data_IF_460872739569
#
_entry.id   IF_460872739569
#
_cell.length_a   1.000
_cell.length_b   1.000
_cell.length_c   1.000
_cell.angle_alpha   90.00
_cell.angle_beta   90.00
_cell.angle_gamma   90.00
#
_symmetry.space_group_name_H-M   'P 1'
#
loop_
_entity.id
_entity.type
_entity.pdbx_description
1 polymer ?
#
# COMPACT_ATOMS: atom_id res chain seq x y z
N UNK A 1 35.42 -26.40 0.52
CA UNK A 1 34.14 -25.79 0.10
C UNK A 1 33.04 -26.22 1.07
N UNK A 2 32.95 -24.76 1.92
CA UNK A 2 31.93 -25.47 3.08
C UNK A 2 31.00 -24.17 2.20
N UNK A 3 29.61 -24.52 1.65
CA UNK A 3 28.54 -23.60 1.64
C UNK A 3 28.11 -22.63 2.73
N UNK A 4 28.16 -21.68 2.95
CA UNK A 4 27.49 -20.96 4.17
C UNK A 4 26.36 -20.47 3.22
N UNK A 5 25.22 -21.38 3.93
CA UNK A 5 24.04 -21.04 3.46
C UNK A 5 23.88 -19.88 3.76
N UNK A 6 23.30 -18.98 3.15
CA UNK A 6 23.36 -17.60 3.68
C UNK A 6 21.14 -17.21 4.65
N UNK A 7 21.58 -17.65 5.57
CA UNK A 7 19.97 -17.65 6.21
C UNK A 7 20.26 -16.27 7.25
N UNK A 8 20.44 -15.26 6.68
CA UNK A 8 20.37 -14.16 6.87
C UNK A 8 19.48 -12.81 6.25
N UNK A 9 18.96 -13.49 5.04
CA UNK A 9 17.95 -12.80 4.26
C UNK A 9 16.49 -12.31 4.62
N UNK A 10 16.35 -13.73 5.34
CA UNK A 10 14.44 -13.76 5.11
C UNK A 10 13.76 -12.93 5.96
N UNK A 11 14.50 -11.64 6.55
CA UNK A 11 13.59 -10.51 7.96
C UNK A 11 13.76 -9.28 7.11
N UNK A 12 14.84 -8.58 7.08
CA UNK A 12 15.40 -7.58 6.63
C UNK A 12 14.99 -7.17 5.34
N UNK A 13 14.79 -7.50 4.64
CA UNK A 13 14.34 -7.17 2.95
C UNK A 13 13.23 -6.60 3.10
N UNK A 14 12.41 -7.51 4.23
CA UNK A 14 10.52 -7.35 3.71
C UNK A 14 10.19 -5.76 4.39
N UNK A 15 11.13 -5.62 5.28
CA UNK A 15 11.24 -4.14 6.01
C UNK A 15 11.25 -2.83 5.71
N UNK A 16 12.23 -3.72 4.18
CA UNK A 16 12.45 -1.91 3.25
C UNK A 16 11.59 -2.08 1.77
N UNK A 17 11.36 -0.45 1.63
CA UNK A 17 10.46 -0.31 0.68
C UNK A 17 10.83 -1.08 -0.75
N UNK A 18 10.16 -2.21 -1.21
CA UNK A 18 10.21 -2.93 -2.78
C UNK A 18 10.52 -2.32 -4.00
N UNK A 19 11.67 -2.86 -4.45
CA UNK A 19 11.51 -2.27 -5.76
C UNK A 19 10.35 -3.41 -6.60
N UNK A 20 10.13 -2.72 -6.98
CA UNK A 20 8.41 -3.16 -7.53
C UNK A 20 9.21 -3.98 -9.33
N UNK A 21 10.17 -3.15 -10.06
CA UNK A 21 10.66 -3.76 -11.20
C UNK A 21 10.86 -5.68 -11.29
N UNK A 22 10.98 -5.62 -9.52
CA UNK A 22 11.31 -6.98 -9.41
C UNK A 22 9.97 -8.09 -9.15
N UNK A 23 9.13 -7.81 -9.67
CA UNK A 23 7.63 -8.28 -9.36
C UNK A 23 7.02 -8.13 -10.74
N UNK A 24 6.13 -8.98 -10.44
CA UNK A 24 4.98 -9.00 -12.17
C UNK A 24 3.70 -8.58 -11.89
N UNK A 25 3.09 -8.14 -12.45
CA UNK A 25 1.66 -7.52 -12.10
C UNK A 25 0.83 -9.34 -12.01
N UNK A 26 0.30 -9.13 -11.24
CA UNK A 26 -0.88 -10.53 -11.11
C UNK A 26 -2.61 -9.97 -11.29
N UNK A 27 -2.55 -8.76 -10.23
CA UNK A 27 -3.99 -8.24 -10.93
C UNK A 27 -4.10 -6.76 -10.64
N UNK A 28 -5.06 -6.23 -11.16
CA UNK A 28 -5.74 -5.07 -11.03
C UNK A 28 -7.17 -4.46 -10.42
N UNK A 29 -6.86 -3.70 -9.73
CA UNK A 29 -8.51 -2.91 -9.55
C UNK A 29 -8.63 -1.67 -9.86
N UNK A 30 -9.81 -1.01 -10.73
CA UNK A 30 -9.53 0.02 -11.44
C UNK A 30 -10.48 0.91 -10.35
N UNK A 31 -11.18 0.25 -9.61
CA UNK A 31 -11.98 0.75 -8.85
C UNK A 31 -11.89 -0.65 -7.40
N UNK A 32 -10.76 0.20 -6.51
CA UNK A 32 -10.06 -0.36 -5.48
C UNK A 32 -11.16 -0.11 -4.29
N UNK A 33 -11.55 -1.06 -3.45
CA UNK A 33 -12.05 -1.09 -2.27
C UNK A 33 -11.26 -0.81 -0.69
N UNK A 34 -11.79 -0.42 0.34
CA UNK A 34 -11.13 -0.77 1.50
C UNK A 34 -12.49 -1.00 2.62
N UNK A 35 -11.69 -2.46 3.10
CA UNK A 35 -12.67 -3.29 3.80
C UNK A 35 -14.02 -3.81 2.89
N UNK A 36 -14.24 -4.33 1.50
CA UNK A 36 -15.27 -4.22 0.89
C UNK A 36 -16.05 -3.09 0.55
N UNK A 37 -15.89 -1.81 0.92
CA UNK A 37 -16.16 -0.73 0.57
C UNK A 37 -15.20 0.31 -0.98
N UNK A 38 -16.30 0.36 -1.94
CA UNK A 38 -15.03 0.69 -2.67
C UNK A 38 -14.69 2.62 -3.08
N UNK A 39 -14.10 2.90 -3.04
CA UNK A 39 -13.48 4.42 -3.19
C UNK A 39 -13.25 5.24 -4.46
N UNK A 40 -13.59 6.10 -4.53
CA UNK A 40 -14.11 6.69 -6.09
C UNK A 40 -12.81 7.06 -6.27
N UNK A 41 -11.92 6.58 -7.33
CA UNK A 41 -10.61 7.47 -7.82
C UNK A 41 -9.45 6.85 -7.42
N UNK A 42 -9.96 6.02 -6.53
CA UNK A 42 -8.48 4.78 -6.39
C UNK A 42 -8.83 3.89 -7.39
N UNK A 43 -7.60 2.77 -7.42
CA UNK A 43 -6.76 1.96 -8.28
C UNK A 43 -5.84 1.62 -7.36
N UNK A 44 -6.22 -0.17 -7.91
CA UNK A 44 -4.94 -0.96 -6.89
C UNK A 44 -4.57 -1.81 -8.11
N UNK A 45 -2.89 -2.24 -8.35
CA UNK A 45 -2.53 -2.76 -8.81
C UNK A 45 -1.85 -4.30 -7.80
N UNK A 46 -1.94 -5.28 -7.83
CA UNK A 46 -1.05 -6.13 -7.10
C UNK A 46 -0.35 -6.93 -7.86
N UNK A 47 0.99 -6.91 -7.41
CA UNK A 47 2.37 -7.47 -8.03
C UNK A 47 3.06 -8.63 -7.47
N UNK A 48 3.31 -9.48 -8.01
CA UNK A 48 3.92 -10.52 -7.08
C UNK A 48 5.25 -10.48 -7.77
N UNK A 49 6.14 -11.80 -6.75
CA UNK A 49 7.37 -12.25 -6.96
C UNK A 49 7.81 -13.27 -6.36
N UNK A 50 7.94 -14.65 -6.79
CA UNK A 50 8.92 -15.69 -6.04
C UNK A 50 9.75 -15.58 -5.36
N UNK A 51 10.11 -16.02 -3.94
CA UNK A 51 11.09 -15.63 -3.29
C UNK A 51 11.14 -16.71 -2.18
N UNK A 52 12.63 -17.93 -2.81
CA UNK A 52 12.67 -19.29 -2.18
C UNK A 52 11.49 -19.89 -1.46
N UNK A 53 10.67 -20.11 -2.60
CA UNK A 53 9.40 -20.82 -2.28
C UNK A 53 8.00 -20.29 -1.52
N UNK A 54 8.38 -19.36 -1.54
CA UNK A 54 7.23 -18.08 -1.06
C UNK A 54 7.34 -17.21 -2.32
N UNK A 55 5.73 -16.66 -1.90
CA UNK A 55 5.47 -15.44 -2.92
C UNK A 55 5.10 -14.23 -1.96
N UNK A 56 6.28 -13.00 -2.50
CA UNK A 56 6.26 -11.80 -1.73
C UNK A 56 5.19 -11.25 -3.24
N UNK A 57 4.56 -10.23 -2.11
CA UNK A 57 3.07 -9.51 -2.83
C UNK A 57 3.40 -8.65 -2.67
N UNK A 58 3.16 -6.98 -3.46
CA UNK A 58 3.06 -5.37 -3.37
C UNK A 58 1.64 -5.03 -3.70
N UNK A 59 1.02 -4.98 -3.01
CA UNK A 59 -0.51 -3.98 -3.31
C UNK A 59 -0.11 -2.28 -3.78
N UNK A 60 0.17 -1.68 -5.10
CA UNK A 60 0.67 -0.45 -5.25
C UNK A 60 -1.27 0.10 -5.10
N UNK A 61 -0.98 1.13 -4.74
CA UNK A 61 -2.21 1.90 -4.72
C UNK A 61 -2.18 3.01 -5.29
N UNK A 62 -3.14 3.59 -6.62
CA UNK A 62 -3.14 5.28 -6.82
C UNK A 62 -4.32 6.00 -6.47
N UNK A 63 -4.09 6.86 -6.30
CA UNK A 63 -5.63 7.65 -5.87
C UNK A 63 -4.91 9.34 -7.30
N UNK A 64 -6.32 9.11 -8.00
CA UNK A 64 -6.22 10.01 -9.36
C UNK A 64 -4.94 10.36 -9.96
N UNK A 65 -4.42 8.79 -10.03
CA UNK A 65 -3.10 8.54 -11.05
C UNK A 65 -1.81 8.87 -10.57
N UNK A 66 -1.99 9.34 -9.11
CA UNK A 66 -0.61 9.58 -8.48
C UNK A 66 -0.89 8.39 -7.04
N UNK A 67 0.62 7.48 -7.19
CA UNK A 67 0.82 6.15 -6.77
C UNK A 67 0.37 7.04 -5.18
N UNK A 68 0.00 6.48 -3.68
CA UNK A 68 -0.31 7.27 -2.91
C UNK A 68 0.28 6.43 -1.66
N UNK A 69 -0.14 4.79 -1.70
CA UNK A 69 0.55 4.04 -0.73
C UNK A 69 1.16 2.40 -1.61
N UNK A 70 2.02 1.94 -1.01
CA UNK A 70 2.44 0.46 -1.10
C UNK A 70 2.11 -0.08 0.42
N UNK A 71 1.48 -0.92 0.30
CA UNK A 71 1.72 -2.30 1.16
C UNK A 71 2.35 -3.67 0.62
N UNK A 72 2.93 -4.36 1.40
CA UNK A 72 3.89 -5.36 1.17
C UNK A 72 3.79 -6.23 1.90
N UNK A 73 3.87 -8.25 1.83
CA UNK A 73 3.94 -9.17 2.76
C UNK A 73 4.09 -10.08 1.73
N UNK A 74 3.75 -11.14 2.43
CA UNK A 74 3.61 -12.28 1.68
C UNK A 74 2.11 -12.93 1.53
N UNK A 75 1.93 -13.65 0.46
CA UNK A 75 0.93 -13.94 -0.18
C UNK A 75 0.02 -15.35 0.66
N UNK A 76 0.79 -15.85 1.43
CA UNK A 76 0.30 -17.27 2.60
C UNK A 76 -0.12 -16.25 3.99
N UNK A 77 0.24 -15.26 4.30
CA UNK A 77 0.08 -14.31 5.45
C UNK A 77 -1.51 -13.22 4.96
N UNK A 78 -2.34 -13.52 5.83
CA UNK A 78 -3.45 -13.07 6.24
C UNK A 78 -3.67 -11.05 6.15
N UNK A 79 -2.20 -10.65 6.22
CA UNK A 79 -2.18 -9.51 6.54
C UNK A 79 -0.73 -8.66 5.44
N UNK A 80 -0.69 -7.19 5.27
CA UNK A 80 0.17 -7.05 5.43
C UNK A 80 1.38 -7.03 6.32
N UNK A 81 2.55 -6.86 5.97
CA UNK A 81 3.64 -7.38 6.72
C UNK A 81 4.42 -5.74 7.26
N UNK A 82 4.26 -4.82 5.78
CA UNK A 82 4.50 -3.51 6.21
C UNK A 82 3.90 -2.62 5.08
N UNK A 83 3.71 -1.47 5.66
CA UNK A 83 3.12 -0.18 4.27
C UNK A 83 3.97 0.78 4.45
N UNK A 84 4.18 1.26 3.32
CA UNK A 84 4.52 3.10 3.33
C UNK A 84 3.46 4.14 2.29
N UNK A 85 3.23 5.19 3.31
CA UNK A 85 2.67 6.07 2.29
C UNK A 85 3.20 7.65 2.26
N UNK A 86 3.03 7.67 0.51
CA UNK A 86 3.62 8.69 -0.12
C UNK A 86 3.11 9.85 0.42
N UNK A 87 4.00 11.04 0.57
CA UNK A 87 4.18 12.46 1.20
C UNK A 87 3.44 13.02 -0.01
N UNK A 88 2.87 14.69 0.21
CA UNK A 88 2.52 15.10 -0.40
C UNK A 88 3.41 16.11 -1.50
N UNK A 89 4.59 15.71 -1.11
CA UNK A 89 5.87 16.37 -1.82
C UNK A 89 6.30 15.41 -3.04
N UNK A 90 6.05 14.20 -3.03
CA UNK A 90 5.92 13.04 -3.94
C UNK A 90 6.95 11.84 -3.10
N UNK A 91 7.47 12.49 -1.79
CA UNK A 91 9.00 11.50 -1.37
C UNK A 91 7.88 10.44 -0.84
N UNK A 92 8.26 9.40 0.04
CA UNK A 92 8.06 8.40 0.62
C UNK A 92 8.36 8.35 2.39
N UNK A 93 7.29 8.38 2.76
CA UNK A 93 7.53 7.85 4.57
C UNK A 93 8.57 6.49 4.65
N UNK A 94 8.87 6.67 5.85
CA UNK A 94 9.45 5.23 6.09
C UNK A 94 8.63 4.29 5.89
N UNK A 95 9.01 3.19 6.11
CA UNK A 95 7.97 1.86 5.76
C UNK A 95 7.36 1.96 7.46
N UNK A 96 6.30 1.42 7.46
CA UNK A 96 5.71 1.03 8.97
C UNK A 96 5.38 -0.32 9.05
N UNK A 97 5.18 -0.98 10.13
CA UNK A 97 5.17 -2.47 10.25
C UNK A 97 3.43 -2.66 10.12
N UNK A 98 3.08 -3.27 8.88
CA UNK A 98 1.57 -3.91 9.06
C UNK A 98 0.78 -3.28 8.47
N UNK A 99 -0.39 -3.08 8.39
CA UNK A 99 -1.42 -2.93 7.18
C UNK A 99 -1.56 -1.03 7.22
N UNK A 100 -1.76 -0.66 6.45
CA UNK A 100 -1.73 0.69 6.17
C UNK A 100 -3.25 1.43 7.21
N UNK A 101 -2.56 2.56 8.58
CA UNK A 101 -4.20 3.13 8.61
C UNK A 101 -4.92 4.23 7.67
N UNK A 102 -5.93 3.82 7.60
CA UNK A 102 -7.30 4.28 6.76
C UNK A 102 -8.30 4.44 7.08
N UNK A 103 -8.61 5.51 6.96
CA UNK A 103 -9.89 6.23 7.41
C UNK A 103 -10.77 6.64 5.99
N UNK A 104 -12.04 6.27 6.06
CA UNK A 104 -12.81 6.75 4.15
C UNK A 104 -13.34 8.19 5.10
N UNK A 105 -13.27 8.76 4.05
CA UNK A 105 -13.94 9.92 4.04
C UNK A 105 -15.60 10.13 3.34
N UNK A 106 -16.44 9.96 4.00
CA UNK A 106 -17.73 10.41 3.40
C UNK A 106 -18.35 12.06 3.24
N UNK A 107 -19.29 11.91 2.48
CA UNK A 107 -20.46 13.44 2.45
C UNK A 107 -20.56 14.00 3.40
N UNK A 108 -20.89 15.19 3.24
CA UNK A 108 -21.19 16.03 4.69
C UNK A 108 -23.09 16.27 4.62
N UNK A 109 -23.23 15.72 3.65
CA UNK A 109 -25.11 16.12 3.26
C UNK A 109 -26.30 14.53 4.32
N UNK A 110 -24.88 14.16 4.58
CA UNK A 110 -25.73 13.43 5.50
C UNK A 110 -26.01 11.65 5.07
N UNK A 111 -25.71 11.43 3.21
CA UNK A 111 -25.52 9.92 2.97
C UNK A 111 -24.29 9.46 3.65
N UNK A 112 -24.80 8.06 3.35
CA UNK A 112 -23.14 7.42 3.72
C UNK A 112 -22.40 6.79 2.35
N UNK A 113 -22.64 8.38 1.56
CA UNK A 113 -21.57 7.80 0.41
C UNK A 113 -20.10 8.28 0.53
N UNK A 114 -19.18 7.15 0.24
CA UNK A 114 -17.63 7.37 0.14
C UNK A 114 -17.34 8.22 -1.15
N UNK A 115 -16.33 9.50 -0.37
CA UNK A 115 -16.33 10.39 -1.07
C UNK A 115 -14.34 10.23 -1.52
N UNK A 116 -13.78 9.82 -0.65
CA UNK A 116 -12.42 9.07 -0.79
C UNK A 116 -11.80 8.64 0.97
N UNK A 117 -10.75 8.83 0.86
CA UNK A 117 -10.02 7.88 1.92
C UNK A 117 -8.95 9.47 2.85
N UNK A 118 -8.87 9.15 3.86
CA UNK A 118 -7.38 9.40 4.57
C UNK A 118 -6.18 8.31 4.89
N UNK A 119 -5.24 8.29 4.89
CA UNK A 119 -3.83 7.56 5.03
C UNK A 119 -3.09 8.15 6.48
N UNK A 120 -3.03 7.47 6.94
CA UNK A 120 -1.60 7.54 8.57
C UNK A 120 -0.05 8.06 7.56
N UNK A 121 -0.01 8.86 7.65
CA UNK A 121 1.60 9.00 7.07
C UNK A 121 2.57 8.79 8.00
N UNK A 122 2.38 8.13 9.01
CA UNK A 122 3.35 7.31 10.42
C UNK A 122 3.95 8.71 10.75
N UNK A 123 3.82 9.85 10.89
CA UNK A 123 4.70 10.94 11.50
C UNK A 123 3.85 11.35 12.38
N UNK A 124 2.21 11.18 12.27
CA UNK A 124 1.14 11.81 13.19
C UNK A 124 -0.19 12.47 12.20
N UNK A 125 0.66 12.80 10.93
CA UNK A 125 -0.10 13.70 9.62
C UNK A 125 -0.97 12.48 8.61
N UNK A 126 -1.54 13.18 8.49
CA UNK A 126 -2.60 12.58 7.53
C UNK A 126 -2.21 13.10 5.78
N UNK A 127 -2.47 11.80 4.82
CA UNK A 127 -2.64 12.08 3.47
C UNK A 127 -4.20 12.18 3.68
N UNK A 128 -4.47 13.50 2.57
CA UNK A 128 -6.28 13.01 2.46
C UNK A 128 -6.25 12.90 0.64
N UNK A 129 -7.17 12.29 0.29
CA UNK A 129 -7.64 11.79 -0.89
C UNK A 129 -9.07 11.24 -1.41
N UNK A 130 -9.44 13.11 -1.81
CA UNK A 130 -10.95 13.07 -1.80
C UNK A 130 -11.02 14.30 -3.35
N UNK A 131 -12.21 13.82 -3.85
CA UNK A 131 -12.83 15.21 -5.04
C UNK A 131 -11.45 15.24 -6.10
N UNK A 132 -10.97 13.85 -6.39
CA UNK A 132 -9.99 13.59 -7.78
C UNK A 132 -8.30 14.56 -7.03
N UNK A 133 -8.12 14.94 -5.67
CA UNK A 133 -7.18 15.98 -5.06
C UNK A 133 -6.47 14.82 -4.03
N UNK A 134 -4.96 15.19 -3.94
CA UNK A 134 -4.20 14.91 -2.75
C UNK A 134 -3.56 15.91 -1.85
N UNK A 135 -4.10 15.85 -0.83
CA UNK A 135 -3.58 17.30 0.47
C UNK A 135 -3.26 16.53 1.74
N UNK A 136 -2.42 17.58 2.75
CA UNK A 136 -2.07 17.07 3.56
C UNK A 136 -3.24 17.90 4.68
N UNK A 137 -3.35 16.99 5.94
CA UNK A 137 -3.87 17.73 7.04
C UNK A 137 -3.89 16.88 8.46
#
# INVERSE_FOLDING_TARGET
MTHVIAAARYGAEMSEMPDIRLYRLHRRAAVADFEGTAVPGLCAEYLRREDDGRVASVGRYEYAQTEILRAWGWTDEAHCAYSAVRAADGSWHPPVAGCPTVELTRSGDGSDEVTGLRLADGTGGWLVCEAGRISRR
#
